data_IF_146339165454
#
_entry.id   IF_146339165454
#
_cell.length_a   1.000
_cell.length_b   1.000
_cell.length_c   1.000
_cell.angle_alpha   90.00
_cell.angle_beta   90.00
_cell.angle_gamma   90.00
#
_symmetry.space_group_name_H-M   'P 1'
#
loop_
_entity.id
_entity.type
_entity.pdbx_description
1 polymer ?
#
# COMPACT_ATOMS: atom_id res chain seq x y z
N UNK A 1 -29.50 -11.53 -59.83
CA UNK A 1 -28.33 -10.82 -59.18
C UNK A 1 -29.37 -9.73 -58.01
N UNK A 2 -29.02 -9.86 -56.70
CA UNK A 2 -29.40 -8.92 -55.69
C UNK A 2 -28.95 -9.60 -54.79
N UNK A 3 -26.98 -9.23 -54.17
CA UNK A 3 -26.86 -9.11 -53.24
C UNK A 3 -27.30 -8.02 -52.56
N UNK A 4 -27.87 -8.60 -50.76
CA UNK A 4 -27.70 -7.05 -50.26
C UNK A 4 -27.23 -7.94 -48.77
N UNK A 5 -26.04 -7.91 -48.58
CA UNK A 5 -24.99 -7.63 -47.20
C UNK A 5 -25.66 -8.35 -46.06
N UNK A 6 -25.52 -9.30 -45.64
CA UNK A 6 -25.36 -9.05 -44.06
C UNK A 6 -24.93 -7.79 -43.31
N UNK A 7 -25.65 -7.42 -42.43
CA UNK A 7 -25.70 -6.12 -41.82
C UNK A 7 -25.26 -7.14 -40.70
N UNK A 8 -24.29 -7.17 -39.79
CA UNK A 8 -23.52 -7.32 -38.23
C UNK A 8 -24.25 -5.89 -37.77
N UNK A 9 -25.28 -5.77 -37.48
CA UNK A 9 -25.62 -4.88 -36.11
C UNK A 9 -24.54 -5.31 -35.32
N UNK A 10 -23.58 -4.95 -34.78
CA UNK A 10 -23.43 -4.93 -33.16
C UNK A 10 -24.73 -4.19 -32.32
N UNK A 11 -24.74 -4.96 -31.27
CA UNK A 11 -26.06 -4.30 -30.32
C UNK A 11 -25.27 -3.56 -29.72
N UNK A 12 -25.87 -2.16 -30.21
CA UNK A 12 -25.70 -0.93 -29.66
C UNK A 12 -25.84 -1.22 -28.02
N UNK A 13 -24.91 -1.35 -26.98
CA UNK A 13 -24.86 -1.66 -25.71
C UNK A 13 -25.58 -0.41 -25.59
N UNK A 14 -26.76 -0.63 -25.10
CA UNK A 14 -27.13 0.60 -23.92
C UNK A 14 -26.49 0.51 -22.97
N UNK A 15 -26.03 1.74 -22.48
CA UNK A 15 -25.27 2.03 -21.04
C UNK A 15 -26.17 2.19 -19.50
N UNK A 16 -25.76 0.71 -19.23
CA UNK A 16 -26.53 0.19 -18.36
C UNK A 16 -25.68 1.01 -17.31
N UNK A 17 -27.09 1.90 -16.52
CA UNK A 17 -26.33 3.10 -15.78
C UNK A 17 -26.02 2.17 -14.15
N UNK A 18 -26.51 0.76 -13.32
CA UNK A 18 -25.65 -0.03 -13.22
C UNK A 18 -24.37 0.06 -13.28
N UNK A 19 -23.73 -0.51 -14.19
CA UNK A 19 -22.48 -0.51 -14.98
C UNK A 19 -21.42 0.40 -14.60
N UNK A 20 -22.03 1.41 -15.01
CA UNK A 20 -21.06 3.01 -15.02
C UNK A 20 -21.10 3.46 -13.81
N UNK A 21 -22.02 3.37 -12.32
CA UNK A 21 -21.91 3.22 -11.31
C UNK A 21 -20.79 2.42 -10.50
N UNK A 22 -21.09 0.99 -11.21
CA UNK A 22 -19.84 0.08 -11.03
C UNK A 22 -18.35 0.68 -11.07
N UNK A 23 -18.10 1.08 -12.15
CA UNK A 23 -17.40 1.31 -12.98
C UNK A 23 -16.35 3.15 -12.17
N UNK A 24 -17.41 3.80 -11.84
CA UNK A 24 -17.32 4.88 -10.92
C UNK A 24 -16.40 4.91 -9.97
N UNK A 25 -17.34 3.44 -9.25
CA UNK A 25 -16.48 2.96 -7.83
C UNK A 25 -15.53 2.64 -7.33
N UNK A 26 -15.17 1.58 -8.70
CA UNK A 26 -13.63 1.25 -9.10
C UNK A 26 -12.72 1.79 -9.17
N UNK A 27 -12.71 2.82 -9.83
CA UNK A 27 -11.63 3.81 -9.96
C UNK A 27 -11.27 4.57 -8.58
N UNK A 28 -13.01 4.91 -7.67
CA UNK A 28 -12.81 5.34 -6.36
C UNK A 28 -11.71 4.75 -5.78
N UNK A 29 -12.33 3.93 -5.84
CA UNK A 29 -11.71 2.39 -4.59
C UNK A 29 -10.18 2.32 -5.18
N UNK A 30 -9.71 2.00 -6.14
CA UNK A 30 -8.41 2.80 -6.61
C UNK A 30 -7.48 3.35 -5.86
N UNK A 31 -8.10 4.75 -6.04
CA UNK A 31 -7.75 6.02 -5.57
C UNK A 31 -7.87 6.13 -3.90
N UNK A 32 -8.52 5.57 -3.58
CA UNK A 32 -8.21 5.47 -1.90
C UNK A 32 -7.77 4.17 -1.71
N UNK A 33 -7.27 3.04 -1.88
CA UNK A 33 -6.56 1.86 -2.05
C UNK A 33 -5.30 2.60 -2.12
N UNK A 34 -4.99 3.17 -2.62
CA UNK A 34 -3.61 3.34 -3.24
C UNK A 34 -2.90 4.38 -2.34
N UNK A 35 -3.81 5.60 -1.94
CA UNK A 35 -3.33 6.41 -1.15
C UNK A 35 -3.28 5.76 0.41
N UNK A 36 -4.33 4.77 0.72
CA UNK A 36 -4.34 4.08 1.78
C UNK A 36 -2.86 3.18 2.00
N UNK A 37 -2.16 2.47 0.88
CA UNK A 37 -1.51 1.84 0.62
C UNK A 37 0.22 2.94 1.16
N UNK A 38 -0.03 3.73 0.66
CA UNK A 38 1.15 4.84 0.63
C UNK A 38 1.06 5.04 1.86
N UNK A 39 0.22 4.94 2.45
CA UNK A 39 0.22 5.87 4.13
C UNK A 39 0.81 4.42 4.99
N UNK A 40 0.45 3.31 4.63
CA UNK A 40 0.63 2.15 5.33
C UNK A 40 2.44 1.88 5.06
N UNK A 41 3.07 1.62 3.81
CA UNK A 41 4.23 1.77 4.16
C UNK A 41 5.01 2.48 4.43
N UNK A 42 4.66 4.14 4.46
CA UNK A 42 5.41 4.92 5.27
C UNK A 42 5.05 4.84 6.72
N UNK A 43 4.45 4.39 7.56
CA UNK A 43 4.30 3.94 8.74
C UNK A 43 4.56 2.80 9.08
N UNK A 44 5.18 2.07 7.86
CA UNK A 44 5.78 0.52 8.18
C UNK A 44 7.01 0.86 8.65
N UNK A 45 7.85 1.88 7.15
CA UNK A 45 9.25 2.46 6.94
C UNK A 45 9.56 3.51 8.24
N UNK A 46 8.74 3.99 8.88
CA UNK A 46 8.84 4.65 10.04
C UNK A 46 9.38 4.18 11.07
N UNK A 47 8.37 3.03 11.54
CA UNK A 47 8.71 2.45 13.03
C UNK A 47 10.25 1.23 12.79
N UNK A 48 10.38 1.20 11.47
CA UNK A 48 11.73 -0.19 11.44
C UNK A 48 12.89 0.95 11.51
N UNK A 49 12.84 2.55 10.69
CA UNK A 49 13.75 3.30 10.51
C UNK A 49 14.30 3.89 12.76
N UNK A 50 12.93 4.39 12.99
CA UNK A 50 12.75 4.54 14.55
C UNK A 50 13.14 3.44 15.12
N UNK A 51 13.04 2.33 15.34
CA UNK A 51 13.99 0.81 15.89
C UNK A 51 14.81 1.00 15.72
N UNK A 52 15.52 1.09 14.67
CA UNK A 52 17.23 1.22 14.25
C UNK A 52 17.77 2.36 14.63
N UNK A 53 17.12 3.07 14.83
CA UNK A 53 17.63 4.66 15.19
C UNK A 53 17.93 4.12 16.77
N UNK A 54 16.59 3.52 18.05
CA UNK A 54 16.95 3.58 18.97
C UNK A 54 18.24 2.45 19.33
N UNK A 55 17.85 1.25 18.90
CA UNK A 55 19.37 0.18 18.74
C UNK A 55 20.58 0.81 18.46
N UNK A 56 21.07 1.65 17.75
CA UNK A 56 21.83 2.35 17.39
C UNK A 56 22.48 3.37 18.65
N UNK A 57 21.28 4.21 19.35
CA UNK A 57 21.78 4.92 20.46
C UNK A 57 21.99 3.89 21.29
N UNK A 58 21.36 3.20 21.77
CA UNK A 58 21.30 2.03 22.74
C UNK A 58 23.02 1.61 23.06
N UNK A 59 23.00 1.28 21.66
CA UNK A 59 24.71 0.85 21.79
C UNK A 59 25.70 1.89 21.68
N UNK A 60 25.49 3.21 21.31
CA UNK A 60 26.46 3.90 21.30
C UNK A 60 25.81 4.62 22.88
N UNK A 61 25.34 4.73 23.46
CA UNK A 61 25.23 5.10 25.04
C UNK A 61 25.92 4.19 25.81
N UNK A 62 25.60 3.07 25.52
CA UNK A 62 26.62 1.72 26.66
C UNK A 62 27.97 1.74 26.42
N UNK A 63 28.46 2.33 25.17
CA UNK A 63 30.23 2.46 25.19
C UNK A 63 30.59 3.23 25.73
N UNK A 64 29.64 4.82 25.90
CA UNK A 64 29.65 5.77 26.57
C UNK A 64 29.48 5.61 28.13
N UNK A 65 29.00 4.53 28.81
CA UNK A 65 28.69 4.28 29.80
C UNK A 65 30.22 3.14 29.93
N UNK A 66 30.33 2.79 29.27
CA UNK A 66 31.44 1.82 29.73
C UNK A 66 32.76 2.74 29.61
N UNK A 67 32.59 4.15 29.10
CA UNK A 67 33.82 4.97 29.28
C UNK A 67 34.22 5.71 30.69
N UNK A 68 32.68 5.55 31.30
CA UNK A 68 32.49 6.46 32.85
C UNK A 68 32.49 5.10 33.82
N UNK A 69 33.07 5.95 35.00
CA UNK A 69 32.56 5.25 35.97
C UNK A 69 31.45 4.92 37.27
N UNK A 70 31.51 4.27 38.08
CA UNK A 70 30.69 4.05 39.49
C UNK A 70 28.82 4.71 38.66
N UNK A 71 27.99 5.59 39.57
CA UNK A 71 26.54 5.49 39.16
C UNK A 71 26.34 5.71 37.43
N UNK A 72 27.05 6.83 37.04
CA UNK A 72 27.20 7.37 35.62
C UNK A 72 27.36 6.34 34.48
N UNK A 73 28.25 5.73 34.96
CA UNK A 73 28.66 4.43 33.29
C UNK A 73 27.06 3.26 33.85
N UNK A 74 26.75 3.36 34.95
CA UNK A 74 25.42 2.50 35.27
C UNK A 74 24.03 2.93 34.67
N UNK A 75 23.99 4.33 34.92
CA UNK A 75 23.23 5.01 34.22
C UNK A 75 22.71 5.15 33.11
N UNK A 76 23.60 4.99 31.93
CA UNK A 76 24.08 5.25 30.86
C UNK A 76 23.90 3.64 30.13
N UNK A 77 24.32 2.63 30.77
CA UNK A 77 23.97 1.30 30.61
C UNK A 77 22.71 0.77 30.82
N UNK A 78 21.97 1.41 31.59
CA UNK A 78 20.71 1.11 32.06
C UNK A 78 19.92 1.74 31.18
N UNK A 79 19.96 3.01 30.42
CA UNK A 79 19.40 3.89 29.50
C UNK A 79 19.60 3.06 28.11
N UNK A 80 20.83 2.46 27.58
CA UNK A 80 20.94 1.70 26.58
C UNK A 80 20.41 0.75 26.44
N UNK A 81 20.03 -0.32 27.50
CA UNK A 81 19.36 -1.48 27.50
C UNK A 81 17.75 -1.31 27.44
N UNK A 82 17.04 -0.01 28.09
CA UNK A 82 15.84 0.58 27.70
C UNK A 82 15.77 0.83 26.16
N UNK A 83 16.45 1.41 25.46
CA UNK A 83 16.65 1.73 24.08
C UNK A 83 16.45 0.60 23.11
N UNK A 84 17.27 -0.59 23.43
CA UNK A 84 17.39 -1.63 22.58
C UNK A 84 16.00 -2.32 22.92
N UNK A 85 15.17 -2.01 24.00
CA UNK A 85 13.85 -3.06 24.54
C UNK A 85 13.18 -1.90 23.78
N UNK A 86 12.78 -0.88 23.73
CA UNK A 86 12.23 -0.10 22.72
C UNK A 86 12.16 -0.61 20.90
N UNK A 87 13.63 -0.20 20.95
CA UNK A 87 13.87 -1.01 19.47
C UNK A 87 13.71 -2.17 19.09
N UNK A 88 13.62 -3.07 20.14
CA UNK A 88 12.59 -4.83 19.91
C UNK A 88 11.70 -4.78 19.59
N UNK A 89 10.68 -4.12 20.75
CA UNK A 89 9.07 -3.71 20.29
C UNK A 89 8.64 -3.08 19.39
N UNK A 90 9.36 -1.80 18.38
CA UNK A 90 9.49 -1.28 17.36
C UNK A 90 9.62 -2.26 16.18
N UNK A 91 10.43 -2.78 16.07
CA UNK A 91 10.51 -3.63 15.25
C UNK A 91 9.56 -5.17 14.99
N UNK A 92 8.94 -5.45 16.31
CA UNK A 92 7.68 -6.37 16.44
C UNK A 92 6.78 -5.67 15.68
N UNK A 93 6.31 -4.53 15.85
CA UNK A 93 5.24 -4.14 16.08
C UNK A 93 5.30 -3.61 14.04
N UNK A 94 6.93 -3.25 13.79
CA UNK A 94 6.47 -2.64 12.11
C UNK A 94 6.12 -4.09 11.47
N UNK A 95 6.98 -4.95 12.13
CA UNK A 95 6.55 -6.40 11.04
C UNK A 95 5.15 -6.80 10.98
N UNK A 96 4.21 -6.57 12.30
CA UNK A 96 2.68 -6.80 12.56
C UNK A 96 2.12 -5.72 11.85
N UNK A 97 2.73 -4.56 11.70
CA UNK A 97 1.68 -3.49 10.36
C UNK A 97 2.13 -4.12 9.11
N UNK A 98 3.44 -4.93 9.19
CA UNK A 98 3.63 -4.98 7.38
C UNK A 98 2.50 -6.08 7.18
N UNK A 99 2.28 -7.33 8.49
CA UNK A 99 1.94 -8.37 8.17
C UNK A 99 0.52 -8.76 7.72
N UNK A 100 -0.34 -7.40 8.92
CA UNK A 100 -1.85 -7.64 9.12
C UNK A 100 -2.08 -6.11 8.39
N UNK A 101 -1.31 -5.11 7.80
CA UNK A 101 -2.20 -4.00 7.20
C UNK A 101 -1.36 -3.74 5.85
N UNK A 102 -0.19 -3.73 5.36
CA UNK A 102 0.38 -3.03 4.78
C UNK A 102 0.28 -4.19 3.17
N UNK A 103 0.71 -5.31 3.55
CA UNK A 103 -0.05 -6.14 2.79
C UNK A 103 -0.78 -6.92 1.81
N UNK A 104 -1.87 -7.13 3.27
CA UNK A 104 -3.06 -7.13 2.85
C UNK A 104 -3.63 -5.76 1.47
N UNK A 105 -3.27 -4.36 2.33
CA UNK A 105 -3.67 -3.55 1.36
C UNK A 105 -3.38 -3.36 -0.24
N UNK A 106 -1.83 -4.02 -0.27
CA UNK A 106 -1.28 -3.99 -2.10
C UNK A 106 -2.24 -5.14 -2.44
N UNK A 107 -2.27 -6.69 -1.87
CA UNK A 107 -2.93 -7.23 -2.42
C UNK A 107 -4.20 -6.88 -3.01
N UNK A 108 -5.10 -5.88 -1.99
CA UNK A 108 -6.35 -5.28 -2.59
C UNK A 108 -6.21 -4.34 -3.76
N UNK A 109 -5.14 -3.39 -3.47
CA UNK A 109 -4.71 -2.31 -4.90
C UNK A 109 -4.51 -3.02 -5.83
N UNK A 110 -4.09 -4.63 -5.99
CA UNK A 110 -3.67 -5.40 -7.28
C UNK A 110 -5.36 -6.26 -7.52
N UNK A 111 -5.74 -6.27 -6.78
CA UNK A 111 -7.48 -6.96 -7.37
C UNK A 111 -8.39 -6.32 -7.96
N UNK A 112 -8.29 -4.97 -7.12
CA UNK A 112 -9.22 -3.76 -8.08
C UNK A 112 -8.41 -3.49 -9.42
N UNK A 113 -7.17 -3.14 -9.33
CA UNK A 113 -6.27 -3.10 -10.64
C UNK A 113 -6.54 -4.13 -11.85
N UNK A 114 -6.84 -5.30 -10.76
CA UNK A 114 -7.36 -6.53 -12.33
C UNK A 114 -8.60 -6.33 -12.52
N UNK A 115 -9.83 -5.76 -11.87
CA UNK A 115 -11.08 -5.44 -12.12
C UNK A 115 -11.21 -4.38 -13.19
N UNK A 116 -10.41 -3.22 -12.71
CA UNK A 116 -10.08 -2.22 -13.71
C UNK A 116 -10.00 -2.42 -15.01
N UNK A 117 -8.86 -3.61 -15.28
CA UNK A 117 -8.40 -4.04 -16.66
C UNK A 117 -9.29 -4.77 -17.18
N UNK A 118 -9.56 -5.69 -16.75
CA UNK A 118 -11.28 -6.12 -17.34
C UNK A 118 -12.23 -5.27 -17.86
N UNK A 119 -12.74 -4.26 -17.04
CA UNK A 119 -13.52 -3.33 -17.15
C UNK A 119 -12.97 -2.50 -18.38
N UNK A 120 -11.81 -2.44 -18.54
CA UNK A 120 -11.08 -1.57 -19.93
C UNK A 120 -11.31 -2.40 -21.16
N UNK A 121 -10.79 -4.03 -20.95
CA UNK A 121 -11.51 -5.01 -21.96
C UNK A 121 -12.50 -5.13 -22.60
N UNK A 122 -13.13 -4.74 -21.54
CA UNK A 122 -14.75 -5.11 -21.81
C UNK A 122 -14.90 -3.73 -22.79
N UNK A 123 -14.90 -3.03 -22.57
CA UNK A 123 -15.17 -1.66 -23.22
C UNK A 123 -14.06 -1.74 -24.47
N UNK A 124 -13.03 -1.94 -25.15
CA UNK A 124 -12.57 -2.34 -26.42
C UNK A 124 -13.51 -3.02 -27.05
N UNK A 125 -13.44 -4.19 -26.79
CA UNK A 125 -14.19 -5.46 -27.48
C UNK A 125 -15.67 -4.61 -27.90
N UNK A 126 -16.47 -3.85 -27.11
CA UNK A 126 -17.29 -3.40 -27.43
C UNK A 126 -17.49 -2.16 -28.07
N UNK A 127 -16.49 -1.91 -29.03
CA UNK A 127 -15.89 -0.56 -29.43
C UNK A 127 -16.61 0.54 -29.20
N UNK A 128 -17.34 1.09 -27.97
CA UNK A 128 -16.93 2.22 -26.71
C UNK A 128 -15.42 2.88 -26.95
N UNK A 129 -14.86 3.17 -27.79
CA UNK A 129 -13.42 3.87 -27.27
C UNK A 129 -13.34 5.31 -27.74
N UNK A 130 -13.76 6.04 -26.82
CA UNK A 130 -13.27 7.40 -26.82
C UNK A 130 -12.72 7.69 -24.76
N UNK A 131 -11.71 8.00 -24.68
CA UNK A 131 -11.44 8.85 -23.87
C UNK A 131 -11.04 8.81 -21.93
N UNK A 132 -11.59 7.04 -21.51
CA UNK A 132 -11.80 6.62 -20.10
C UNK A 132 -10.89 5.88 -19.50
N UNK A 133 -9.26 5.94 -20.45
CA UNK A 133 -8.03 5.15 -19.57
C UNK A 133 -7.02 6.84 -19.52
N UNK A 134 -7.37 7.83 -19.59
CA UNK A 134 -6.74 8.75 -19.34
C UNK A 134 -7.52 9.97 -18.51
N UNK A 135 -8.08 9.43 -16.98
CA UNK A 135 -8.03 9.73 -16.27
C UNK A 135 -8.01 9.17 -14.77
#
# INVERSE_FOLDING_TARGET
MSDFVLGKEKPVEESNPEYEKLKHYVFELENHLAEAQKHAYRLVKRHRELGQSLSDFGKAVKLLGACEGQALGKAFSDLGAKSELLSAKLQKEAHQLLMNFEEPLKDYVRAVQSIKATIGERAMHSGNNANWLKQ
#
